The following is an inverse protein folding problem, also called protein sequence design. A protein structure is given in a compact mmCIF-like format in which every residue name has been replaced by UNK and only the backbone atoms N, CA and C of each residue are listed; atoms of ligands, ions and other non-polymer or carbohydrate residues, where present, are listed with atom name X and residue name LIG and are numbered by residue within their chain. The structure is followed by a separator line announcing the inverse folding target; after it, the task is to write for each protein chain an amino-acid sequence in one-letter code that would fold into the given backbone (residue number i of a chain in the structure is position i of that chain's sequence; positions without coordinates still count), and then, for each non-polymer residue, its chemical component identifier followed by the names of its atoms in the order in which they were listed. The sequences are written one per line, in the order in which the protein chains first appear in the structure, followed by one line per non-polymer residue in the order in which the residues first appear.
data_IF_301840234400
#
_entry.id   IF_301840234400
#
_cell.length_a   1.000
_cell.length_b   1.000
_cell.length_c   1.000
_cell.angle_alpha   90.00
_cell.angle_beta   90.00
_cell.angle_gamma   90.00
#
_symmetry.space_group_name_H-M   'P 1'
#
loop_
_entity.id
_entity.type
_entity.pdbx_description
1 polymer ?
#
# COMPACT_ATOMS: atom_id res chain seq x y z
N UNK A 1 2.98 12.21 -38.80
CA UNK A 1 2.48 11.65 -37.60
C UNK A 1 2.94 12.20 -36.67
N UNK A 2 2.63 12.66 -35.50
CA UNK A 2 3.13 13.07 -34.77
C UNK A 2 3.66 12.18 -33.45
N UNK A 3 4.87 12.27 -32.86
CA UNK A 3 5.14 10.96 -32.10
C UNK A 3 4.60 11.26 -30.89
N UNK A 4 3.75 10.93 -30.24
CA UNK A 4 3.02 11.36 -29.39
C UNK A 4 3.40 10.52 -28.10
N UNK A 5 4.35 9.46 -27.88
CA UNK A 5 5.18 9.15 -26.72
C UNK A 5 6.66 9.69 -27.01
N UNK A 6 6.95 10.13 -25.64
CA UNK A 6 8.43 10.85 -25.46
C UNK A 6 9.13 9.18 -25.09
N UNK A 7 10.34 9.14 -25.55
CA UNK A 7 10.78 8.28 -25.31
C UNK A 7 11.39 8.02 -23.79
N UNK A 8 11.13 7.19 -23.39
CA UNK A 8 11.36 6.92 -21.64
C UNK A 8 10.48 7.78 -20.47
N UNK A 9 9.48 8.05 -21.15
CA UNK A 9 8.13 8.48 -19.82
C UNK A 9 6.88 7.98 -20.24
N UNK A 10 6.68 6.93 -19.30
CA UNK A 10 5.62 6.48 -19.07
C UNK A 10 4.29 6.78 -20.08
N UNK A 11 3.75 6.33 -20.84
CA UNK A 11 2.48 7.05 -21.37
C UNK A 11 1.32 6.40 -20.07
N UNK A 12 -0.14 7.16 -21.01
CA UNK A 12 -1.31 6.45 -19.84
C UNK A 12 -1.55 5.16 -19.37
N UNK A 13 -1.49 4.23 -20.41
CA UNK A 13 -1.67 2.99 -19.92
C UNK A 13 -0.77 2.62 -18.74
N UNK A 14 1.09 2.30 -19.47
CA UNK A 14 1.70 2.25 -18.65
C UNK A 14 1.49 2.42 -17.16
N UNK A 15 1.10 3.80 -16.79
CA UNK A 15 0.93 4.66 -15.25
C UNK A 15 0.02 3.84 -14.72
N UNK A 16 -1.51 3.56 -15.44
CA UNK A 16 -2.23 2.91 -14.98
C UNK A 16 -1.61 1.58 -14.76
N UNK A 17 -0.99 0.67 -15.55
CA UNK A 17 -0.24 -0.59 -14.91
C UNK A 17 0.74 -0.47 -13.85
N UNK A 18 1.21 0.69 -13.75
CA UNK A 18 2.16 0.80 -12.32
C UNK A 18 1.33 0.72 -11.15
N UNK A 19 0.12 1.84 -11.38
CA UNK A 19 -0.52 1.94 -10.18
C UNK A 19 -1.44 0.97 -9.59
N UNK A 20 -1.95 0.04 -10.96
CA UNK A 20 -2.17 -1.32 -10.38
C UNK A 20 -1.27 -2.22 -9.59
N UNK A 21 -0.06 -2.27 -10.07
CA UNK A 21 0.78 -2.98 -9.78
C UNK A 21 1.55 -2.69 -8.36
N UNK A 22 0.84 -1.44 -7.69
CA UNK A 22 1.72 -0.84 -6.28
C UNK A 22 0.41 -0.87 -5.72
N UNK A 23 -1.06 -0.83 -6.34
CA UNK A 23 -2.13 -1.27 -5.53
C UNK A 23 -2.33 -2.74 -4.89
N UNK A 24 -1.90 -3.40 -6.10
CA UNK A 24 -1.76 -5.15 -5.53
C UNK A 24 -0.54 -5.11 -4.84
N UNK A 25 0.74 -4.86 -4.53
CA UNK A 25 1.86 -4.81 -4.09
C UNK A 25 1.43 -4.57 -2.36
N UNK A 26 0.82 -3.14 -2.27
CA UNK A 26 0.63 -2.34 -1.06
C UNK A 26 -0.86 -3.04 -0.22
N UNK A 27 -1.43 -3.76 -1.54
CA UNK A 27 -2.96 -4.07 -1.14
C UNK A 27 -2.51 -5.69 -0.33
N UNK A 28 -1.80 -6.17 -0.51
CA UNK A 28 -1.09 -7.40 0.08
C UNK A 28 -0.79 -7.30 1.20
N UNK A 29 -0.08 -5.87 1.45
CA UNK A 29 0.71 -5.66 2.93
C UNK A 29 -0.65 -5.39 3.87
N UNK A 30 -1.44 -4.60 3.46
CA UNK A 30 -2.19 -4.38 4.08
C UNK A 30 -3.27 -5.58 4.51
N UNK A 31 -3.49 -6.22 3.53
CA UNK A 31 -3.90 -7.53 4.02
C UNK A 31 -3.49 -8.63 4.56
N UNK A 32 -1.73 -8.93 4.97
CA UNK A 32 -1.04 -9.31 5.78
C UNK A 32 -1.71 -8.18 7.33
N UNK A 33 -1.46 -7.18 7.42
CA UNK A 33 -1.40 -6.31 8.34
C UNK A 33 -2.96 -6.83 9.52
N UNK A 34 -3.86 -6.24 8.67
CA UNK A 34 -5.34 -7.21 8.57
C UNK A 34 -5.26 -8.60 9.45
N UNK A 35 -5.02 -9.29 8.75
CA UNK A 35 -5.13 -10.68 9.26
C UNK A 35 -3.99 -11.16 10.21
N UNK A 36 -2.97 -10.51 10.64
CA UNK A 36 -1.85 -10.17 11.90
C UNK A 36 -2.75 -9.55 12.60
N UNK A 37 -3.16 -8.70 12.82
CA UNK A 37 -4.21 -7.74 13.36
C UNK A 37 -5.48 -8.65 14.19
N UNK A 38 -6.08 -9.44 13.11
CA UNK A 38 -7.08 -10.05 13.45
C UNK A 38 -6.56 -11.22 14.69
N UNK A 39 -5.46 -11.98 14.24
CA UNK A 39 -5.13 -12.89 15.10
C UNK A 39 -5.22 -12.40 16.43
N UNK A 40 -4.27 -11.15 16.64
CA UNK A 40 -3.98 -10.46 17.72
C UNK A 40 -5.29 -9.97 18.89
N UNK A 41 -6.84 -10.02 18.09
CA UNK A 41 -7.78 -9.56 18.85
C UNK A 41 -8.31 -8.46 19.04
N UNK A 42 -6.88 -7.54 17.91
CA UNK A 42 -7.70 -6.40 17.61
C UNK A 42 -8.58 -5.78 17.01
N UNK A 43 -9.92 -5.40 18.00
CA UNK A 43 -10.93 -4.60 17.11
C UNK A 43 -10.90 -4.22 16.59
N UNK A 44 -9.42 -2.99 15.63
CA UNK A 44 -9.61 -2.08 14.74
C UNK A 44 -9.01 -2.63 13.71
N UNK A 45 -8.57 -3.77 13.70
CA UNK A 45 -8.11 -5.16 12.85
C UNK A 45 -8.33 -4.31 11.29
N UNK A 46 -9.54 -4.36 10.84
CA UNK A 46 -9.30 -3.47 9.49
C UNK A 46 -9.11 -2.25 9.19
N UNK A 47 -8.63 -1.36 10.18
CA UNK A 47 -8.73 0.25 9.78
C UNK A 47 -7.13 0.10 10.23
N UNK A 48 -6.16 -0.90 10.47
CA UNK A 48 -4.70 -1.49 10.53
C UNK A 48 -4.45 -1.96 9.43
N UNK A 49 -5.26 -2.46 8.79
CA UNK A 49 -5.22 -3.03 7.41
C UNK A 49 -5.30 -2.22 6.00
N UNK A 50 -6.25 -1.44 6.00
CA UNK A 50 -6.45 -0.31 5.46
C UNK A 50 -5.68 0.77 5.42
N UNK A 51 -5.62 1.14 6.75
CA UNK A 51 -4.27 2.45 6.98
C UNK A 51 -3.35 2.32 6.46
N UNK A 52 -2.94 1.41 7.10
CA UNK A 52 -1.27 0.51 6.08
C UNK A 52 -1.25 0.44 4.88
N UNK A 53 -2.44 -0.06 4.32
CA UNK A 53 -2.09 -0.19 2.97
C UNK A 53 -2.57 0.86 2.31
N UNK A 54 -3.07 2.08 2.49
CA UNK A 54 -3.49 3.31 2.04
C UNK A 54 -2.03 4.50 2.34
N UNK A 55 -1.37 4.10 3.70
CA UNK A 55 -0.13 5.21 3.28
C UNK A 55 0.41 4.71 3.02
N UNK A 56 1.03 3.42 2.59
CA UNK A 56 1.73 2.64 1.19
C UNK A 56 1.70 3.37 -0.15
N UNK A 57 0.34 3.76 -0.16
CA UNK A 57 -0.13 4.73 -1.54
C UNK A 57 0.30 5.91 -1.57
N UNK A 58 0.34 6.32 -0.50
CA UNK A 58 0.89 7.47 -0.23
C UNK A 58 1.97 8.07 -0.53
N UNK A 59 3.10 6.98 0.09
CA UNK A 59 4.67 7.14 -0.35
C UNK A 59 5.01 6.04 0.55
N UNK A 60 6.66 5.60 0.46
CA UNK A 60 6.55 4.32 0.56
C UNK A 60 7.71 4.59 2.39
N UNK A 61 7.58 6.07 2.60
CA UNK A 61 8.13 6.62 4.23
C UNK A 61 6.85 6.78 5.12
N UNK A 62 5.75 6.98 4.68
CA UNK A 62 4.44 6.93 5.64
C UNK A 62 3.84 6.11 5.51
N UNK A 63 4.46 4.74 4.62
CA UNK A 63 3.78 3.51 4.97
C UNK A 63 4.41 2.80 5.66
N UNK A 64 5.66 3.09 5.86
CA UNK A 64 6.84 2.33 6.61
C UNK A 64 6.05 2.91 7.77
N UNK A 65 5.90 4.29 8.29
CA UNK A 65 5.50 4.96 9.45
C UNK A 65 4.53 3.98 10.10
N UNK A 66 3.44 4.01 9.22
CA UNK A 66 2.23 3.21 9.80
C UNK A 66 2.52 1.99 10.19
N UNK A 67 3.25 0.99 9.51
CA UNK A 67 3.88 -0.30 9.33
C UNK A 67 4.38 0.00 10.98
N UNK A 68 5.70 0.56 11.22
CA UNK A 68 6.31 0.92 12.88
C UNK A 68 5.33 1.09 13.95
N UNK A 69 4.28 1.76 13.54
CA UNK A 69 3.25 2.33 14.75
C UNK A 69 2.35 1.48 14.55
N UNK A 70 1.70 0.25 13.67
CA UNK A 70 1.14 -0.62 14.24
C UNK A 70 1.85 -2.36 14.54
N UNK A 71 3.31 -2.61 14.74
CA UNK A 71 3.66 -3.12 15.20
C UNK A 71 4.02 -3.27 16.26
N UNK A 72 4.34 -1.60 16.92
CA UNK A 72 4.29 -1.00 18.41
C UNK A 72 2.78 -1.44 19.24
N UNK A 73 1.77 -1.39 18.71
CA UNK A 73 0.36 -0.72 19.07
C UNK A 73 0.00 -2.17 19.14
N UNK A 74 -0.10 -3.18 18.49
CA UNK A 74 -0.85 -4.28 17.84
C UNK A 74 -0.04 -5.47 18.40
N UNK A 75 0.70 -5.48 17.92
CA UNK A 75 1.93 -6.73 18.13
C UNK A 75 3.06 -6.98 18.94
N UNK A 76 3.04 -6.32 20.06
CA UNK A 76 3.36 -5.97 21.77
C UNK A 76 3.34 -8.21 22.01
#
# INVERSE_FOLDING_TARGET
MFALQIPGIPGGPEVLVILLVLVVVFGLVGRWVYRDAKKQGSEWAWQWGVGVGVLFLFGFVPGLFGLVVYLLVVRR
#
